data_IF_325167045265
#
_entry.id   IF_325167045265
#
_cell.length_a   1.000
_cell.length_b   1.000
_cell.length_c   1.000
_cell.angle_alpha   90.00
_cell.angle_beta   90.00
_cell.angle_gamma   90.00
#
_symmetry.space_group_name_H-M   'P 1'
#
loop_
_entity.id
_entity.type
_entity.pdbx_description
1 polymer ?
#
# COMPACT_ATOMS: atom_id res chain seq x y z
N UNK A 1 22.84 5.99 3.82
CA UNK A 1 22.29 5.82 5.36
C UNK A 1 20.94 5.68 5.43
N UNK A 2 20.63 4.21 5.20
CA UNK A 2 19.04 4.33 5.57
C UNK A 2 18.50 3.69 6.82
N UNK A 3 17.69 4.61 7.07
CA UNK A 3 16.62 5.16 8.23
C UNK A 3 15.56 3.90 8.22
N UNK A 4 15.59 2.45 8.60
CA UNK A 4 14.10 1.78 8.76
C UNK A 4 13.41 2.14 10.16
N UNK A 5 12.64 2.95 10.20
CA UNK A 5 11.85 2.64 11.25
C UNK A 5 10.81 2.24 11.78
N UNK A 6 12.24 1.03 12.44
CA UNK A 6 10.85 -0.29 13.12
C UNK A 6 10.48 0.19 14.00
N UNK A 7 8.96 0.32 14.32
CA UNK A 7 8.34 -0.63 15.40
C UNK A 7 9.01 -1.38 16.00
N UNK A 8 9.11 -1.41 17.49
CA UNK A 8 9.33 -2.68 18.37
C UNK A 8 8.19 -2.84 18.72
N UNK A 9 7.71 -4.04 18.77
CA UNK A 9 6.55 -4.97 19.73
C UNK A 9 7.61 -6.51 20.39
N UNK A 10 8.70 -6.74 21.05
CA UNK A 10 8.80 -8.05 21.47
C UNK A 10 10.56 -7.78 21.52
N UNK A 11 11.10 -7.98 22.50
CA UNK A 11 12.57 -7.77 22.26
C UNK A 11 13.40 -8.85 21.53
N UNK A 12 13.84 -8.78 20.64
CA UNK A 12 15.00 -9.30 20.06
C UNK A 12 15.67 -8.61 19.11
N UNK A 13 16.83 -7.39 19.19
CA UNK A 13 17.64 -7.11 17.76
C UNK A 13 18.50 -8.23 17.10
N UNK A 14 18.13 -8.84 16.27
CA UNK A 14 18.91 -9.36 15.31
C UNK A 14 18.93 -8.34 14.24
N UNK A 15 19.92 -7.32 13.58
CA UNK A 15 20.48 -7.03 12.24
C UNK A 15 21.59 -7.51 11.82
N UNK A 16 20.73 -9.33 12.05
CA UNK A 16 21.62 -10.07 10.76
C UNK A 16 21.57 -9.77 9.65
N UNK A 17 22.56 -9.15 8.71
CA UNK A 17 22.35 -9.03 7.19
C UNK A 17 22.16 -10.55 6.34
N UNK A 18 21.33 -9.67 5.75
CA UNK A 18 20.04 -10.84 5.16
C UNK A 18 20.51 -10.04 4.07
N UNK A 19 22.01 -11.69 3.64
CA UNK A 19 21.96 -11.50 1.91
C UNK A 19 20.74 -11.45 1.25
N UNK A 20 20.17 -10.93 0.50
CA UNK A 20 19.21 -10.77 -0.15
C UNK A 20 19.57 -11.42 -1.37
N UNK A 21 19.23 -12.72 -0.68
CA UNK A 21 19.45 -13.94 -2.42
C UNK A 21 18.06 -13.51 -3.17
N UNK A 22 18.16 -12.95 -4.50
CA UNK A 22 17.53 -12.60 -5.15
C UNK A 22 16.89 -14.10 -5.81
N UNK A 23 17.30 -14.94 -6.04
CA UNK A 23 17.00 -16.19 -6.32
C UNK A 23 15.66 -17.06 -5.66
N UNK A 24 15.08 -16.54 -4.64
CA UNK A 24 13.87 -16.84 -3.66
C UNK A 24 12.95 -16.11 -3.92
N UNK A 25 12.71 -15.00 -4.76
CA UNK A 25 11.18 -14.84 -4.85
C UNK A 25 10.66 -15.54 -6.88
N UNK A 26 9.81 -16.31 -6.56
CA UNK A 26 8.78 -16.74 -7.68
C UNK A 26 8.69 -15.44 -8.28
N UNK A 27 9.41 -15.17 -9.49
CA UNK A 27 9.08 -13.87 -10.66
C UNK A 27 7.94 -14.85 -11.35
N UNK A 28 6.88 -14.26 -10.88
CA UNK A 28 5.59 -14.84 -11.84
C UNK A 28 5.78 -13.11 -12.31
N UNK A 29 6.22 -12.81 -13.17
CA UNK A 29 5.99 -11.75 -13.66
C UNK A 29 4.69 -11.93 -14.99
N UNK A 30 3.98 -11.06 -14.09
CA UNK A 30 2.68 -10.89 -14.72
C UNK A 30 2.81 -9.96 -15.58
N UNK A 31 2.89 -10.10 -17.25
CA UNK A 31 3.18 -8.22 -18.02
C UNK A 31 1.80 -6.93 -17.15
N UNK A 32 2.17 -6.31 -16.81
CA UNK A 32 0.82 -5.05 -16.58
C UNK A 32 0.25 -5.28 -17.69
N UNK A 33 -0.98 -5.36 -17.60
CA UNK A 33 -1.83 -5.18 -18.82
C UNK A 33 -2.51 -3.66 -18.14
N UNK A 34 -2.52 -3.20 -18.82
CA UNK A 34 -3.49 -1.52 -19.19
C UNK A 34 -2.45 -0.26 -19.20
N UNK A 35 -2.29 0.17 -20.37
CA UNK A 35 -1.40 1.21 -20.53
C UNK A 35 -2.71 2.44 -20.27
N UNK A 36 -3.74 2.25 -19.96
CA UNK A 36 -4.76 3.44 -19.47
C UNK A 36 -4.77 4.55 -18.52
N UNK A 37 -3.69 5.21 -18.65
CA UNK A 37 -3.66 6.37 -17.64
C UNK A 37 -5.03 6.92 -17.80
N UNK A 38 -5.89 7.03 -16.66
CA UNK A 38 -7.14 7.54 -16.89
C UNK A 38 -7.30 9.42 -16.86
N UNK A 39 -7.87 9.89 -18.09
CA UNK A 39 -7.60 11.48 -18.15
C UNK A 39 -7.95 11.91 -16.88
N UNK A 40 -6.51 12.99 -16.54
CA UNK A 40 -6.64 13.70 -15.36
C UNK A 40 -5.15 13.45 -14.85
N UNK A 41 -4.08 13.29 -15.21
CA UNK A 41 -2.44 12.90 -14.80
C UNK A 41 -2.02 14.17 -14.30
N UNK A 42 -2.71 15.15 -13.13
CA UNK A 42 -2.60 16.56 -12.24
C UNK A 42 -1.02 15.83 -11.31
N UNK A 43 -0.74 17.48 -10.99
CA UNK A 43 0.36 16.96 -9.07
C UNK A 43 -0.95 16.88 -8.35
N UNK A 44 -0.59 15.60 -7.33
CA UNK A 44 -1.85 16.24 -6.59
C UNK A 44 -0.65 16.30 -5.06
N UNK A 45 -0.60 17.52 -3.83
CA UNK A 45 -0.23 17.61 -2.88
C UNK A 45 -1.11 17.22 -1.75
N UNK A 46 -0.79 16.49 -1.11
CA UNK A 46 -2.09 15.68 -0.51
C UNK A 46 -1.98 15.87 1.17
N UNK A 47 -2.34 16.56 1.97
CA UNK A 47 -2.29 16.66 3.32
C UNK A 47 -2.10 15.38 4.39
N UNK A 48 -0.87 15.50 5.39
CA UNK A 48 -1.01 13.52 5.66
C UNK A 48 -1.59 13.94 7.12
N UNK A 49 -2.09 13.60 8.03
CA UNK A 49 -2.23 13.30 9.20
C UNK A 49 -1.20 12.59 9.60
N UNK A 50 -0.33 12.74 11.21
CA UNK A 50 0.41 12.16 11.89
C UNK A 50 0.02 11.30 12.89
N UNK A 51 0.01 9.90 13.19
CA UNK A 51 -0.58 9.26 14.32
C UNK A 51 0.19 8.45 14.51
N UNK A 52 0.67 8.21 16.07
CA UNK A 52 1.57 7.14 16.39
C UNK A 52 2.73 6.90 15.51
N UNK A 53 3.69 8.02 15.14
CA UNK A 53 4.76 8.14 14.33
C UNK A 53 4.94 7.60 12.94
N UNK A 54 3.36 7.64 11.97
CA UNK A 54 3.33 7.38 10.79
C UNK A 54 2.19 8.49 10.09
N UNK A 55 2.40 8.44 9.03
CA UNK A 55 1.93 9.14 7.74
C UNK A 55 0.55 8.69 7.68
N UNK A 56 -0.78 8.80 7.81
CA UNK A 56 -2.04 8.69 7.41
C UNK A 56 -2.25 9.63 6.01
N UNK A 57 -2.95 8.54 5.04
CA UNK A 57 -3.32 9.44 3.80
C UNK A 57 -5.12 8.99 3.78
N UNK A 58 -6.26 10.16 3.91
CA UNK A 58 -7.29 9.75 3.07
C UNK A 58 -7.39 8.94 1.84
N UNK A 59 -7.77 8.32 1.65
CA UNK A 59 -7.89 7.31 0.15
C UNK A 59 -9.43 7.61 0.05
N UNK A 60 -10.15 7.19 -1.31
CA UNK A 60 -11.45 6.79 -1.64
C UNK A 60 -11.27 5.80 -2.20
N UNK A 61 -11.84 4.35 -2.55
CA UNK A 61 -11.86 3.10 -3.31
C UNK A 61 -12.68 3.28 -3.85
N UNK A 62 -12.43 2.62 -5.16
CA UNK A 62 -13.83 2.16 -6.25
C UNK A 62 -14.97 3.24 -6.21
N UNK A 63 -14.58 4.66 -6.12
CA UNK A 63 -15.41 6.33 -6.28
C UNK A 63 -16.59 6.52 -5.38
N UNK A 64 -16.75 5.39 -4.05
CA UNK A 64 -18.14 5.45 -3.14
C UNK A 64 -17.54 5.39 -1.76
N UNK A 65 -16.39 5.15 -1.39
CA UNK A 65 -16.08 4.53 -0.07
C UNK A 65 -14.31 5.15 0.97
N UNK A 66 -14.58 6.06 0.94
CA UNK A 66 -13.43 6.44 2.02
C UNK A 66 -12.99 5.85 3.00
N UNK A 67 -11.51 5.85 2.78
CA UNK A 67 -10.72 5.19 4.13
C UNK A 67 -9.46 5.51 4.56
N UNK A 68 -9.00 5.21 5.21
CA UNK A 68 -7.26 6.14 5.85
C UNK A 68 -6.69 5.33 6.16
N UNK A 69 -5.64 4.88 5.15
CA UNK A 69 -4.56 4.48 4.99
C UNK A 69 -2.79 4.74 5.63
N UNK A 70 -2.12 4.00 6.13
CA UNK A 70 -0.69 4.31 6.08
C UNK A 70 0.21 4.99 5.27
N UNK A 71 0.83 5.57 5.07
CA UNK A 71 1.99 5.62 3.80
C UNK A 71 2.90 5.10 3.34
N UNK A 72 3.28 3.84 2.77
CA UNK A 72 3.94 3.09 3.50
C UNK A 72 4.71 2.66 1.81
N UNK A 73 5.78 3.20 1.53
CA UNK A 73 6.18 2.94 0.20
C UNK A 73 6.96 1.79 0.33
N UNK A 74 7.51 1.01 1.44
CA UNK A 74 8.14 -0.02 1.59
C UNK A 74 7.38 -1.49 1.57
N UNK A 75 6.19 -1.33 1.43
CA UNK A 75 5.19 -2.31 1.12
C UNK A 75 5.08 -2.25 -0.43
N UNK A 76 5.05 -4.13 -1.02
CA UNK A 76 4.93 -4.32 -2.35
C UNK A 76 3.66 -3.94 -2.88
N UNK A 77 2.75 -4.43 -1.71
CA UNK A 77 1.26 -4.11 -2.16
C UNK A 77 0.60 -3.27 -1.11
N UNK A 78 -0.51 -2.10 -2.45
CA UNK A 78 -1.42 -1.83 -0.69
C UNK A 78 -2.26 -2.99 -0.28
N UNK A 79 -2.30 -2.44 1.41
CA UNK A 79 -2.95 -3.80 2.00
C UNK A 79 -4.14 -3.01 2.67
N UNK A 80 -5.51 -3.62 2.32
CA UNK A 80 -6.44 -3.16 3.15
C UNK A 80 -7.44 -4.41 3.79
N UNK A 81 -7.81 -3.68 4.72
CA UNK A 81 -8.56 -4.64 6.34
C UNK A 81 -9.73 -5.45 5.28
N UNK A 82 -9.75 -6.33 5.71
CA UNK A 82 -11.29 -7.58 4.87
C UNK A 82 -12.53 -6.65 5.64
N UNK A 83 -13.02 -6.10 6.39
CA UNK A 83 -14.23 -4.85 6.31
C UNK A 83 -14.02 -3.85 5.33
N UNK A 84 -12.71 -3.00 5.48
CA UNK A 84 -12.69 -2.21 4.22
C UNK A 84 -12.69 -3.02 2.67
N UNK A 85 -12.31 -3.96 2.31
CA UNK A 85 -12.66 -4.89 1.02
C UNK A 85 -14.36 -4.52 0.91
N UNK A 86 -14.70 -5.47 1.60
CA UNK A 86 -16.24 -6.01 1.87
C UNK A 86 -17.09 -4.34 1.40
N UNK A 87 -17.06 -3.77 2.32
CA UNK A 87 -17.72 -2.21 2.16
C UNK A 87 -17.29 -1.22 0.98
N UNK A 88 -16.04 -1.32 0.65
CA UNK A 88 -15.45 -1.33 -1.19
C UNK A 88 -15.77 -2.49 -2.13
N UNK A 89 -17.06 -2.96 -1.71
CA UNK A 89 -17.15 -4.03 -3.31
C UNK A 89 -15.76 -4.61 -3.81
N UNK A 90 -14.85 -4.46 -3.05
CA UNK A 90 -13.48 -5.52 -3.30
C UNK A 90 -13.14 -6.61 -3.32
N UNK A 91 -13.75 -7.82 -4.11
CA UNK A 91 -13.80 -9.19 -3.77
C UNK A 91 -12.59 -9.57 -3.84
N UNK A 92 -11.85 -10.76 -3.24
CA UNK A 92 -11.30 -11.59 -3.21
C UNK A 92 -11.16 -12.75 -4.72
N UNK A 93 -10.12 -12.53 -5.56
CA UNK A 93 -10.49 -13.67 -6.49
C UNK A 93 -10.08 -15.19 -6.17
N UNK A 94 -11.09 -15.79 -5.82
CA UNK A 94 -11.32 -16.71 -5.36
C UNK A 94 -10.97 -17.94 -5.75
N UNK A 95 -10.61 -17.40 -7.37
CA UNK A 95 -10.11 -18.64 -8.51
C UNK A 95 -8.38 -18.80 -8.33
N UNK A 96 -7.77 -17.78 -7.10
CA UNK A 96 -6.58 -18.14 -6.96
C UNK A 96 -6.19 -18.37 -5.78
N UNK A 97 -5.07 -19.42 -5.59
CA UNK A 97 -4.50 -19.84 -3.86
C UNK A 97 -4.50 -18.21 -3.31
N UNK A 98 -4.34 -18.64 -2.01
CA UNK A 98 -3.52 -17.17 -1.21
C UNK A 98 -2.25 -17.29 -1.17
N UNK A 99 -1.53 -16.47 -1.81
CA UNK A 99 0.13 -15.89 -1.88
C UNK A 99 0.40 -15.73 -0.58
N UNK A 100 1.34 -16.13 -0.10
CA UNK A 100 2.75 -16.06 1.10
C UNK A 100 3.44 -14.29 0.64
N UNK A 101 2.91 -13.88 1.52
CA UNK A 101 3.63 -12.65 1.72
C UNK A 101 4.74 -12.97 2.74
N UNK A 102 6.36 -11.89 2.53
CA UNK A 102 7.13 -11.91 3.50
C UNK A 102 7.19 -10.48 4.01
N UNK A 103 6.89 -10.73 5.36
CA UNK A 103 6.45 -9.15 5.94
C UNK A 103 7.59 -9.35 6.86
N UNK A 104 7.80 -8.13 7.85
CA UNK A 104 8.91 -7.40 8.95
C UNK A 104 8.41 -8.91 9.89
N UNK A 105 7.34 -8.59 10.15
CA UNK A 105 6.45 -9.92 10.88
C UNK A 105 6.39 -11.15 10.64
N UNK A 106 7.10 -11.30 9.58
CA UNK A 106 7.02 -13.33 9.28
C UNK A 106 6.30 -12.97 7.88
N UNK A 107 6.01 -15.13 7.64
CA UNK A 107 5.00 -15.00 6.88
C UNK A 107 3.65 -15.08 6.77
N UNK A 108 2.90 -14.31 6.17
CA UNK A 108 1.63 -14.43 6.24
C UNK A 108 0.76 -14.90 4.74
N UNK A 109 -0.19 -15.58 4.49
CA UNK A 109 -1.03 -15.82 4.00
C UNK A 109 -2.14 -14.75 3.86
N UNK A 110 -2.49 -14.71 2.12
CA UNK A 110 -2.92 -13.30 2.28
C UNK A 110 -4.13 -13.53 0.95
N UNK A 111 -5.08 -12.63 0.58
CA UNK A 111 -5.81 -12.62 -0.30
C UNK A 111 -5.56 -11.12 -1.48
N UNK A 112 -5.83 -11.65 -2.70
CA UNK A 112 -5.73 -10.81 -3.71
C UNK A 112 -6.97 -10.64 -4.11
N UNK A 113 -7.11 -9.02 -4.14
CA UNK A 113 -8.33 -8.21 -4.91
C UNK A 113 -7.50 -7.52 -5.82
N UNK A 114 -8.43 -6.74 -6.44
CA UNK A 114 -8.09 -5.69 -6.94
C UNK A 114 -9.26 -4.72 -7.23
N UNK A 115 -8.57 -3.69 -6.38
CA UNK A 115 -9.70 -2.15 -6.52
C UNK A 115 -9.87 -1.65 -8.15
N UNK A 116 -11.05 -1.20 -7.99
CA UNK A 116 -11.18 -1.09 -9.28
C UNK A 116 -10.58 0.58 -9.83
N UNK A 117 -10.22 1.15 -8.87
CA UNK A 117 -10.10 2.94 -8.47
C UNK A 117 -9.80 3.01 -7.17
N UNK A 118 -8.35 3.63 -6.95
CA UNK A 118 -7.50 4.37 -6.02
C UNK A 118 -7.27 5.53 -6.11
N UNK A 119 -8.18 6.29 -5.21
CA UNK A 119 -8.20 7.71 -5.43
C UNK A 119 -7.33 8.49 -3.93
N UNK A 120 -5.98 9.44 -4.27
CA UNK A 120 -5.43 10.07 -3.06
C UNK A 120 -5.44 11.95 -3.54
N UNK A 121 -6.32 12.37 -3.26
CA UNK A 121 -6.29 14.00 -3.50
C UNK A 121 -7.09 13.98 -4.34
N UNK A 122 -6.18 14.62 -5.76
CA UNK A 122 -6.71 15.22 -6.64
C UNK A 122 -6.46 13.88 -7.83
N UNK A 123 -5.42 12.48 -7.88
CA UNK A 123 -5.10 12.06 -8.70
C UNK A 123 -5.24 10.78 -8.18
N UNK A 124 -5.59 9.45 -9.07
CA UNK A 124 -5.67 8.27 -8.97
C UNK A 124 -4.89 6.91 -9.77
N UNK A 125 -5.44 5.76 -9.34
CA UNK A 125 -4.89 4.44 -10.15
C UNK A 125 -5.84 3.65 -10.43
N UNK A 126 -6.10 3.19 -11.58
CA UNK A 126 -7.32 2.07 -11.96
C UNK A 126 -6.79 0.86 -11.99
N UNK A 127 -7.42 -0.16 -11.66
CA UNK A 127 -7.15 -1.87 -11.88
C UNK A 127 -5.84 -1.85 -10.36
N UNK A 128 -5.71 -1.39 -9.36
CA UNK A 128 -4.77 -1.24 -8.21
C UNK A 128 -4.92 -2.99 -7.62
N UNK A 129 -3.92 -3.76 -8.06
CA UNK A 129 -3.40 -5.24 -7.14
C UNK A 129 -3.52 -4.84 -5.50
N UNK A 130 -4.68 -5.05 -5.10
CA UNK A 130 -4.29 -5.03 -3.09
C UNK A 130 -4.68 -6.53 -2.36
N UNK A 131 -3.31 -6.59 -1.22
CA UNK A 131 -3.74 -7.41 -0.21
C UNK A 131 -4.87 -7.14 0.59
N UNK A 132 -5.47 -8.16 0.84
CA UNK A 132 -6.70 -8.12 1.56
C UNK A 132 -6.16 -8.70 2.87
N UNK A 133 -6.31 -8.33 3.86
CA UNK A 133 -5.67 -8.64 5.03
C UNK A 133 -5.82 -8.07 6.14
N UNK A 134 -6.13 -8.04 7.01
CA UNK A 134 -6.35 -7.31 8.60
C UNK A 134 -4.97 -7.13 9.38
N UNK A 135 -4.00 -6.32 9.18
CA UNK A 135 -3.02 -6.34 9.98
C UNK A 135 -3.10 -5.85 12.29
N UNK A 136 -2.90 -6.57 12.38
CA UNK A 136 -2.80 -6.64 13.62
C UNK A 136 -2.26 -5.25 14.20
N UNK A 137 -2.89 -4.51 15.30
CA UNK A 137 -1.94 -3.47 16.39
C UNK A 137 -2.12 -2.31 15.16
N UNK A 138 -2.65 -1.91 14.23
CA UNK A 138 -2.58 -0.40 13.62
C UNK A 138 -3.33 0.12 14.82
N UNK A 139 -3.18 1.81 14.25
CA UNK A 139 -3.77 3.01 15.63
C UNK A 139 -5.58 2.75 14.77
N UNK A 140 -6.12 2.95 15.75
CA UNK A 140 -7.53 2.66 15.60
C UNK A 140 -7.92 4.49 14.15
N UNK A 141 -9.23 3.42 13.56
CA UNK A 141 -9.56 3.47 12.36
C UNK A 141 -8.59 4.00 11.54
N UNK A 142 -7.61 3.09 11.28
CA UNK A 142 -6.78 2.88 9.83
C UNK A 142 -7.09 1.56 9.29
N UNK A 143 -7.18 1.20 8.16
CA UNK A 143 -7.58 0.00 7.41
C UNK A 143 -6.90 -0.42 6.75
N UNK A 144 -5.64 -0.38 6.21
CA UNK A 144 -4.56 -0.73 6.30
C UNK A 144 -3.25 0.18 5.81
N UNK A 145 -2.72 -0.14 4.71
CA UNK A 145 -1.52 0.53 4.15
C UNK A 145 -1.86 0.79 2.39
N UNK A 146 -1.24 2.01 2.36
CA UNK A 146 -0.82 2.26 1.27
C UNK A 146 0.29 2.06 0.13
N UNK A 147 0.40 1.24 -0.96
CA UNK A 147 1.86 0.68 -0.81
C UNK A 147 1.79 0.63 -2.59
N UNK A 148 3.14 0.07 -2.81
CA UNK A 148 3.68 0.46 -4.27
C UNK A 148 2.79 -0.18 -5.84
N UNK A 149 2.31 -0.93 -5.17
CA UNK A 149 0.66 -1.14 -6.10
C UNK A 149 -0.11 -0.04 -6.70
N UNK A 150 0.39 0.86 -5.74
CA UNK A 150 -0.36 1.76 -6.03
C UNK A 150 0.80 3.50 -6.69
N UNK A 151 1.75 3.19 -5.92
CA UNK A 151 3.12 4.46 -5.96
C UNK A 151 3.97 3.99 -7.65
N UNK A 152 4.01 2.96 -7.66
CA UNK A 152 4.30 2.66 -9.20
C UNK A 152 4.84 3.61 -10.00
N UNK A 153 3.05 4.29 -10.31
CA UNK A 153 3.00 4.88 -11.31
C UNK A 153 3.70 6.66 -11.31
N UNK A 154 4.20 6.79 -9.87
CA UNK A 154 4.08 8.20 -9.10
C UNK A 154 5.40 8.81 -9.13
N UNK A 155 5.89 9.66 -9.27
CA UNK A 155 7.41 9.83 -8.12
C UNK A 155 6.41 10.60 -6.91
N UNK A 156 7.09 9.82 -5.78
CA UNK A 156 6.23 10.32 -4.74
C UNK A 156 7.24 11.23 -4.00
N UNK A 157 7.19 12.43 -3.07
CA UNK A 157 7.75 12.73 -1.87
C UNK A 157 7.06 12.85 -1.09
N UNK A 158 7.25 12.89 0.63
CA UNK A 158 7.45 13.26 1.03
C UNK A 158 7.83 14.11 1.79
N UNK A 159 7.47 14.57 2.30
CA UNK A 159 7.44 16.64 2.83
C UNK A 159 7.03 16.54 4.68
N UNK A 160 7.74 16.20 5.40
CA UNK A 160 7.68 15.94 6.93
C UNK A 160 7.40 17.43 7.44
N UNK A 161 8.17 18.26 7.01
CA UNK A 161 8.00 19.79 7.66
C UNK A 161 6.34 20.30 7.63
N UNK A 162 6.00 20.15 6.26
CA UNK A 162 4.69 20.31 5.81
C UNK A 162 3.57 19.51 5.86
N UNK A 163 3.78 18.45 6.28
CA UNK A 163 3.04 16.88 6.74
C UNK A 163 2.21 16.77 5.13
N UNK A 164 2.97 16.52 4.13
CA UNK A 164 2.37 16.94 2.77
C UNK A 164 3.00 15.69 1.89
N UNK A 165 2.26 14.66 0.88
CA UNK A 165 2.41 14.00 0.48
C UNK A 165 2.20 14.64 -0.94
N UNK A 166 3.33 14.60 -1.45
CA UNK A 166 3.12 15.22 -3.03
C UNK A 166 3.29 13.58 -4.39
N UNK A 167 2.49 13.85 -4.84
CA UNK A 167 2.25 12.90 -5.71
C UNK A 167 2.49 13.46 -7.46
N UNK A 168 3.22 13.37 -8.32
CA UNK A 168 3.27 13.25 -9.62
C UNK A 168 3.51 12.15 -10.35
N UNK A 169 2.20 12.11 -10.99
CA UNK A 169 2.29 10.90 -12.42
C UNK A 169 3.70 11.10 -13.44
N UNK A 170 3.86 9.46 -13.61
CA UNK A 170 5.17 9.09 -13.99
C UNK A 170 4.40 8.32 -15.90
N UNK A 171 4.47 9.52 -16.48
CA UNK A 171 4.33 9.34 -17.89
C UNK A 171 4.42 8.19 -18.68
#
# INVERSE_FOLDING_TARGET
MVIAIGTVVGGQTILSRLSLDQSLLPTRSFPPKSDQIASGAEDSVISLEHLGGVWVANVELNDFHEARLIVDTGATFTTISEDLAFDAGIRSNTANSPINLLTVGGRVQAELGVARRIRVGNTGRDDVQVVIHTIPNLPDGIDGLLGLSFFDRFLVRLDHSNKQLHLSPRT
#
